data_IF_504665713013
#
_entry.id   IF_504665713013
#
_cell.length_a   1.000
_cell.length_b   1.000
_cell.length_c   1.000
_cell.angle_alpha   90.00
_cell.angle_beta   90.00
_cell.angle_gamma   90.00
#
_symmetry.space_group_name_H-M   'P 1'
#
loop_
_entity.id
_entity.type
_entity.pdbx_description
1 polymer ?
#
# COMPACT_ATOMS: atom_id res chain seq x y z
N UNK A 1 2.84 -4.43 16.47
CA UNK A 1 1.61 -4.39 16.02
C UNK A 1 0.37 -5.53 16.09
N UNK A 2 -0.79 -5.36 15.76
CA UNK A 2 -1.79 -5.71 16.50
C UNK A 2 -2.37 -6.93 15.12
N UNK A 3 -2.58 -8.27 15.55
CA UNK A 3 -2.92 -8.99 14.77
C UNK A 3 -4.06 -8.94 14.01
N UNK A 4 -4.90 -8.06 14.75
CA UNK A 4 -6.67 -7.75 13.87
C UNK A 4 -5.84 -6.80 13.01
N UNK A 5 -5.06 -5.95 12.82
CA UNK A 5 -4.39 -4.88 12.02
C UNK A 5 -3.43 -5.59 10.88
N UNK A 6 -2.94 -6.42 11.35
CA UNK A 6 -2.27 -7.58 9.97
C UNK A 6 -3.24 -7.87 9.14
N UNK A 7 -4.14 -8.62 9.65
CA UNK A 7 -5.12 -9.01 8.53
C UNK A 7 -5.54 -8.12 8.15
N UNK A 8 -6.25 -7.46 8.54
CA UNK A 8 -6.49 -5.49 7.67
C UNK A 8 -5.59 -5.57 6.18
N UNK A 9 -4.13 -4.84 7.28
CA UNK A 9 -3.37 -4.73 5.94
C UNK A 9 -3.10 -6.29 5.02
N UNK A 10 -3.19 -7.05 4.87
CA UNK A 10 -2.92 -8.50 4.31
C UNK A 10 -4.31 -8.01 3.24
N UNK A 11 -5.62 -8.28 3.73
CA UNK A 11 -6.33 -7.68 3.05
C UNK A 11 -6.46 -6.70 2.26
N UNK A 12 -5.60 -5.35 2.29
CA UNK A 12 -5.76 -4.47 1.71
C UNK A 12 -4.95 -4.91 0.70
N UNK A 13 -3.74 -5.25 0.43
CA UNK A 13 -2.37 -5.16 -0.23
C UNK A 13 -2.62 -6.54 -1.11
N UNK A 14 -3.49 -7.77 -0.55
CA UNK A 14 -4.32 -8.73 -1.75
C UNK A 14 -5.71 -8.40 -2.51
N UNK A 15 -5.77 -7.17 -2.49
CA UNK A 15 -7.00 -6.27 -2.86
C UNK A 15 -6.29 -5.27 -4.20
N UNK A 16 -5.04 -4.25 -3.60
CA UNK A 16 -4.38 -3.70 -4.40
C UNK A 16 -3.43 -4.66 -5.18
N UNK A 17 -2.79 -5.87 -4.82
CA UNK A 17 -2.02 -6.53 -6.01
C UNK A 17 -3.12 -7.06 -7.11
N UNK A 18 -4.06 -7.17 -6.66
CA UNK A 18 -5.19 -7.65 -7.69
C UNK A 18 -5.50 -6.38 -8.46
N UNK A 19 -5.93 -5.35 -8.01
CA UNK A 19 -5.93 -4.38 -9.30
C UNK A 19 -4.78 -3.88 -9.83
N UNK A 20 -3.78 -4.29 -9.09
CA UNK A 20 -2.05 -3.67 -10.16
C UNK A 20 -2.38 -4.50 -11.44
N UNK A 21 -2.55 -5.91 -11.56
CA UNK A 21 -2.65 -7.11 -12.30
C UNK A 21 -3.77 -6.35 -13.56
N UNK A 22 -4.72 -5.72 -12.92
CA UNK A 22 -5.84 -5.16 -13.85
C UNK A 22 -5.47 -3.96 -14.06
N UNK A 23 -4.61 -3.31 -14.14
CA UNK A 23 -4.40 -1.61 -14.08
C UNK A 23 -2.95 -2.37 -15.67
N UNK A 24 -2.04 -3.43 -15.56
CA UNK A 24 -0.62 -3.88 -15.88
C UNK A 24 -1.30 -4.47 -17.38
N UNK A 25 -3.13 -5.32 -17.17
CA UNK A 25 -3.34 -5.82 -18.22
C UNK A 25 -4.50 -4.69 -19.45
N UNK A 26 -4.20 -3.03 -18.81
CA UNK A 26 -5.01 -2.12 -19.18
C UNK A 26 -6.61 -1.92 -19.41
N UNK A 27 -7.00 -3.02 -18.09
CA UNK A 27 -8.41 -3.24 -17.65
C UNK A 27 -9.07 -1.83 -16.71
N UNK A 28 -8.20 -1.54 -16.06
CA UNK A 28 -8.13 -0.12 -15.34
C UNK A 28 -7.17 0.78 -15.97
N UNK A 29 -7.44 1.78 -15.77
CA UNK A 29 -6.99 3.16 -15.62
C UNK A 29 -6.27 3.40 -14.58
N UNK A 30 -4.92 4.13 -14.33
CA UNK A 30 -4.45 4.68 -13.33
C UNK A 30 -5.20 5.75 -12.53
N UNK A 31 -6.08 6.16 -13.17
CA UNK A 31 -7.60 7.21 -12.46
C UNK A 31 -8.32 5.97 -11.53
N UNK A 32 -8.88 5.41 -11.82
CA UNK A 32 -9.35 4.24 -11.38
C UNK A 32 -8.38 2.91 -10.22
N UNK A 33 -7.66 2.88 -10.74
CA UNK A 33 -6.96 2.50 -9.65
C UNK A 33 -6.92 3.35 -8.54
N UNK A 34 -6.50 4.67 -8.91
CA UNK A 34 -6.54 5.50 -7.35
C UNK A 34 -8.11 5.50 -6.47
N UNK A 35 -8.81 5.61 -7.17
CA UNK A 35 -10.40 5.19 -6.34
C UNK A 35 -10.27 4.32 -6.17
N UNK A 36 -9.76 2.64 -6.53
CA UNK A 36 -9.76 1.60 -5.24
C UNK A 36 -8.94 1.50 -4.70
N UNK A 37 -7.86 2.22 -4.81
CA UNK A 37 -6.87 2.22 -3.52
C UNK A 37 -7.71 2.79 -2.57
N UNK A 38 -8.44 4.18 -2.54
CA UNK A 38 -9.10 5.09 -1.25
C UNK A 38 -10.35 4.63 -1.18
N UNK A 39 -10.77 3.32 -2.14
CA UNK A 39 -12.48 2.97 -1.08
C UNK A 39 -12.10 1.38 -0.16
N UNK A 40 -10.72 0.68 -0.94
CA UNK A 40 -10.69 -0.17 0.11
C UNK A 40 -9.58 0.10 0.54
N UNK A 41 -8.45 1.18 1.12
CA UNK A 41 -8.14 1.60 2.50
C UNK A 41 -9.20 1.89 3.43
N UNK A 42 -10.32 2.63 2.93
CA UNK A 42 -11.30 2.94 3.68
C UNK A 42 -11.81 1.91 4.33
N UNK A 43 -12.10 1.08 3.17
CA UNK A 43 -12.90 -0.19 3.80
C UNK A 43 -12.04 -1.15 5.25
N UNK A 44 -11.04 -0.99 5.24
CA UNK A 44 -10.44 -1.58 6.13
C UNK A 44 -9.88 -0.60 7.24
N UNK A 45 -9.46 0.66 6.95
CA UNK A 45 -8.89 1.33 7.93
C UNK A 45 -7.64 1.80 7.81
N UNK A 46 -7.19 1.54 6.70
CA UNK A 46 -5.86 1.92 6.46
C UNK A 46 -6.10 2.95 6.07
N UNK A 47 -4.85 3.80 6.94
CA UNK A 47 -4.79 5.80 6.66
C UNK A 47 -3.68 5.96 5.68
N UNK A 48 -4.46 6.84 5.00
CA UNK A 48 -3.59 7.55 3.95
C UNK A 48 -1.89 7.90 3.67
N UNK A 49 -1.86 8.02 4.95
CA UNK A 49 0.00 8.29 5.76
C UNK A 49 0.36 6.70 5.99
N UNK A 50 -0.20 5.97 5.64
CA UNK A 50 0.25 4.85 6.03
C UNK A 50 1.45 4.25 5.17
N UNK A 51 2.59 4.20 5.29
CA UNK A 51 4.01 3.16 4.76
C UNK A 51 3.27 2.64 3.78
N UNK A 52 2.83 1.57 3.96
CA UNK A 52 2.05 0.63 3.01
C UNK A 52 1.07 1.22 2.25
N UNK A 53 0.54 2.18 1.74
CA UNK A 53 0.08 2.64 0.96
C UNK A 53 0.90 3.14 -0.21
N UNK A 54 1.76 4.13 0.41
CA UNK A 54 2.99 4.68 -0.64
C UNK A 54 3.99 4.03 -0.96
N UNK A 55 4.23 2.58 -0.64
CA UNK A 55 4.98 2.10 -1.09
C UNK A 55 4.85 1.06 -2.23
N UNK A 56 5.16 1.46 -3.65
CA UNK A 56 5.72 1.04 -4.72
C UNK A 56 6.54 -0.10 -4.67
N UNK A 57 7.73 0.10 -3.71
CA UNK A 57 8.43 -0.62 -3.24
C UNK A 57 8.71 -2.35 -2.98
N UNK A 58 7.43 -2.08 -2.23
CA UNK A 58 6.42 -3.42 -1.68
C UNK A 58 6.19 -4.19 -3.14
N UNK A 59 6.04 -3.65 -4.05
CA UNK A 59 5.32 -4.30 -5.24
C UNK A 59 6.64 -4.48 -6.23
N UNK A 60 7.17 -3.54 -6.06
CA UNK A 60 8.82 -3.87 -6.67
C UNK A 60 9.60 -5.01 -6.73
N UNK A 61 10.73 -5.93 -7.39
CA UNK A 61 10.80 -7.36 -7.10
C UNK A 61 12.20 -6.64 -6.93
N UNK A 62 12.21 -5.38 -6.11
CA UNK A 62 13.96 -5.16 -5.20
C UNK A 62 13.56 -5.60 -4.25
N UNK A 63 14.32 -7.24 -4.17
CA UNK A 63 14.56 -7.90 -3.13
C UNK A 63 15.66 -6.85 -2.08
N UNK A 64 15.18 -6.35 -0.95
CA UNK A 64 15.57 -5.20 -0.13
C UNK A 64 16.70 -5.99 0.38
N UNK A 65 18.07 -5.84 0.23
CA UNK A 65 19.53 -5.99 0.66
C UNK A 65 19.43 -4.08 1.22
N UNK A 66 18.73 -3.68 2.14
CA UNK A 66 18.97 -2.67 2.71
C UNK A 66 19.83 -2.22 3.91
N UNK A 67 21.48 -1.82 3.09
CA UNK A 67 22.60 -1.29 4.08
C UNK A 67 22.16 -0.16 4.71
N UNK A 68 22.22 -0.54 6.35
CA UNK A 68 22.07 0.29 7.20
C UNK A 68 23.00 1.54 7.59
N UNK A 69 22.17 2.45 7.59
CA UNK A 69 21.92 3.70 7.96
C UNK A 69 20.40 4.88 8.12
N UNK A 70 20.52 4.84 9.48
CA UNK A 70 19.56 6.58 10.08
C UNK A 70 17.93 7.10 9.28
N UNK A 71 17.41 6.92 10.29
CA UNK A 71 16.68 7.49 10.64
C UNK A 71 15.29 8.66 9.83
N UNK A 72 14.16 7.84 9.83
CA UNK A 72 12.67 8.33 9.21
C UNK A 72 12.44 8.91 10.14
N UNK A 73 12.37 10.79 10.09
CA UNK A 73 11.76 11.60 11.16
C UNK A 73 10.50 11.58 10.48
N UNK A 74 9.41 11.63 11.80
CA UNK A 74 8.10 11.17 12.52
C UNK A 74 7.23 12.33 11.50
N UNK A 75 6.49 12.33 10.94
CA UNK A 75 5.17 13.06 10.23
C UNK A 75 4.41 13.54 11.06
N UNK A 76 4.48 15.08 11.75
CA UNK A 76 3.43 15.51 12.37
C UNK A 76 2.38 16.03 11.85
N UNK A 77 0.92 15.60 12.44
CA UNK A 77 -0.19 15.20 12.29
C UNK A 77 -0.68 16.78 12.91
N UNK A 78 -1.60 17.03 11.40
CA UNK A 78 -2.48 18.39 11.71
C UNK A 78 -3.62 18.27 10.53
#
# INVERSE_FOLDING_TARGET
MNDAYRAKLESYLASMMQAKKMLLKKILTPEDYAKIDTIIAEKYGISSCSLYRGIDLIYSGFNGNMSHYKGVTKCQES
#
